data_IF_850927478646
#
_entry.id   IF_850927478646
#
_cell.length_a   1.000
_cell.length_b   1.000
_cell.length_c   1.000
_cell.angle_alpha   90.00
_cell.angle_beta   90.00
_cell.angle_gamma   90.00
#
_symmetry.space_group_name_H-M   'P 1'
#
loop_
_entity.id
_entity.type
_entity.pdbx_description
1 polymer ?
#
# COMPACT_ATOMS: atom_id res chain seq x y z
N UNK A 1 16.18 -6.31 -13.01
CA UNK A 1 16.06 -5.80 -11.25
C UNK A 1 14.93 -6.21 -10.95
N UNK A 2 14.53 -6.12 -9.99
CA UNK A 2 13.22 -6.75 -8.98
C UNK A 2 12.73 -5.57 -8.59
N UNK A 3 11.64 -5.34 -8.40
CA UNK A 3 10.97 -4.23 -8.17
C UNK A 3 11.06 -4.03 -6.76
N UNK A 4 11.07 -2.91 -6.42
CA UNK A 4 11.09 -2.28 -4.78
C UNK A 4 10.82 -3.11 -3.63
N UNK A 5 9.91 -3.27 -3.89
CA UNK A 5 8.66 -3.95 -3.19
C UNK A 5 9.23 -5.81 -3.02
N UNK A 6 9.30 -6.11 -4.11
CA UNK A 6 10.42 -7.63 -3.94
C UNK A 6 11.93 -7.85 -3.65
N UNK A 7 12.51 -6.49 -3.91
CA UNK A 7 13.72 -6.39 -2.77
C UNK A 7 13.24 -6.46 -1.36
N UNK A 8 12.52 -5.63 -0.90
CA UNK A 8 12.33 -5.27 0.80
C UNK A 8 11.59 -6.61 1.12
N UNK A 9 10.03 -7.45 -0.02
CA UNK A 9 10.09 -8.21 1.10
C UNK A 9 10.68 -9.88 1.47
N UNK A 10 11.69 -9.62 0.33
CA UNK A 10 12.41 -10.81 0.27
C UNK A 10 13.58 -10.90 1.37
N UNK A 11 14.37 -9.59 1.39
CA UNK A 11 15.20 -9.12 2.64
C UNK A 11 14.58 -9.59 3.99
N UNK A 12 13.31 -9.23 4.21
CA UNK A 12 12.59 -9.27 5.37
C UNK A 12 12.19 -11.37 6.01
N UNK A 13 11.76 -11.26 4.47
CA UNK A 13 11.88 -13.19 4.58
C UNK A 13 13.12 -13.45 4.67
N UNK A 14 13.98 -13.45 4.35
CA UNK A 14 15.27 -14.05 4.56
C UNK A 14 16.10 -14.06 6.12
N UNK A 15 15.51 -12.38 6.59
CA UNK A 15 16.00 -12.20 8.17
C UNK A 15 14.93 -12.87 8.74
N UNK A 16 13.75 -13.41 9.01
CA UNK A 16 12.99 -14.04 9.90
C UNK A 16 13.77 -15.54 9.21
N UNK A 17 14.09 -15.88 8.51
CA UNK A 17 14.49 -17.47 8.35
C UNK A 17 15.61 -17.57 9.12
N UNK A 18 16.60 -16.45 9.21
CA UNK A 18 18.29 -16.93 9.48
C UNK A 18 18.27 -16.61 11.56
N UNK A 19 17.05 -15.49 11.63
CA UNK A 19 16.98 -15.05 13.30
C UNK A 19 15.87 -15.28 13.62
N UNK A 20 14.63 -15.77 13.05
CA UNK A 20 13.01 -15.74 13.33
C UNK A 20 12.41 -15.02 13.40
N UNK A 21 11.32 -14.40 14.03
CA UNK A 21 10.29 -13.09 14.46
C UNK A 21 11.37 -11.87 15.15
N UNK A 22 11.18 -10.49 14.19
CA UNK A 22 11.27 -9.65 15.65
C UNK A 22 10.14 -9.33 16.45
N UNK A 23 10.27 -9.13 17.88
CA UNK A 23 10.00 -8.98 18.88
C UNK A 23 9.31 -7.66 18.98
N UNK A 24 8.22 -7.42 18.88
CA UNK A 24 7.60 -5.87 19.02
C UNK A 24 8.92 -4.77 19.43
N UNK A 25 9.68 -5.17 21.10
CA UNK A 25 10.51 -4.02 21.75
C UNK A 25 11.37 -4.19 20.45
N UNK A 26 11.76 -5.15 19.82
CA UNK A 26 12.83 -5.54 18.78
C UNK A 26 12.75 -4.34 17.83
N UNK A 27 11.46 -4.50 17.32
CA UNK A 27 11.06 -3.55 15.94
C UNK A 27 11.11 -2.28 16.60
N UNK A 28 10.50 -1.62 18.05
CA UNK A 28 10.81 -0.51 18.26
C UNK A 28 11.61 0.07 18.27
N UNK A 29 12.91 -0.51 18.69
CA UNK A 29 14.05 0.08 18.41
C UNK A 29 14.80 -0.08 17.56
N UNK A 30 14.93 -0.65 16.40
CA UNK A 30 15.15 -0.83 14.97
C UNK A 30 15.77 0.59 14.43
N UNK A 31 16.72 0.35 13.88
CA UNK A 31 17.49 1.91 13.31
C UNK A 31 18.11 1.90 11.88
N UNK A 32 18.12 2.82 11.47
CA UNK A 32 18.42 3.33 9.82
C UNK A 32 19.66 2.19 9.74
N UNK A 33 20.42 1.96 10.23
CA UNK A 33 21.76 1.29 9.65
C UNK A 33 21.71 -0.06 10.00
N UNK A 34 20.37 -0.90 10.66
CA UNK A 34 19.80 -2.21 10.57
C UNK A 34 18.98 -2.17 9.73
N UNK A 35 18.24 -1.22 8.91
CA UNK A 35 17.60 -1.44 7.99
C UNK A 35 18.65 -1.65 6.58
N UNK A 36 19.90 -1.08 6.34
CA UNK A 36 20.31 -0.61 5.63
C UNK A 36 20.99 -2.42 5.63
N UNK A 37 21.32 -2.46 6.52
CA UNK A 37 22.32 -4.02 6.70
C UNK A 37 20.88 -5.38 6.21
N UNK A 38 19.42 -5.05 6.70
CA UNK A 38 18.47 -6.27 6.74
C UNK A 38 18.34 -6.68 5.36
N UNK A 39 17.74 -5.00 4.92
CA UNK A 39 17.65 -4.48 3.49
C UNK A 39 18.32 -4.73 2.12
N UNK A 40 19.90 -5.26 2.81
CA UNK A 40 21.59 -5.12 1.54
C UNK A 40 20.96 -3.72 0.83
N UNK A 41 20.79 -2.52 1.07
CA UNK A 41 20.97 -1.61 0.61
C UNK A 41 22.21 -0.70 0.64
N UNK A 42 22.73 0.11 -0.07
CA UNK A 42 23.90 0.75 -0.11
C UNK A 42 23.52 2.20 0.72
N UNK A 43 24.65 2.45 1.56
CA UNK A 43 24.31 3.44 2.61
C UNK A 43 25.10 4.55 1.97
N UNK A 44 25.68 4.54 1.30
CA UNK A 44 26.29 6.10 0.54
C UNK A 44 25.42 6.43 -0.53
N UNK A 45 24.49 6.08 -0.56
CA UNK A 45 23.07 6.18 -1.50
C UNK A 45 22.35 7.43 -0.58
N UNK A 46 22.06 8.61 -0.86
CA UNK A 46 21.50 9.47 0.15
C UNK A 46 20.25 9.50 -0.42
N UNK A 47 19.66 9.04 -1.12
CA UNK A 47 17.88 8.61 -1.13
C UNK A 47 17.57 7.10 -0.70
N UNK A 48 18.57 6.53 -0.82
CA UNK A 48 18.29 5.19 0.38
C UNK A 48 18.27 5.35 1.40
N UNK A 49 19.44 5.98 1.79
CA UNK A 49 19.66 6.15 3.57
C UNK A 49 18.26 6.75 4.13
N UNK A 50 17.65 7.91 3.10
CA UNK A 50 16.59 8.71 3.86
C UNK A 50 15.47 7.59 3.69
N UNK A 51 15.37 6.62 2.73
CA UNK A 51 14.20 5.65 2.31
C UNK A 51 14.32 4.72 3.89
N UNK A 52 15.34 4.46 3.94
CA UNK A 52 16.04 3.36 5.62
C UNK A 52 15.83 3.92 6.47
N UNK A 53 15.72 5.41 6.94
CA UNK A 53 15.16 5.69 8.00
C UNK A 53 13.33 6.15 8.23
N UNK A 54 13.07 6.14 6.71
CA UNK A 54 11.65 6.04 6.71
C UNK A 54 11.05 4.48 7.02
N UNK A 55 12.02 3.69 6.89
CA UNK A 55 11.68 2.00 6.92
C UNK A 55 11.77 2.08 8.79
N UNK A 56 12.49 2.25 8.96
CA UNK A 56 12.90 2.39 10.94
C UNK A 56 12.20 2.76 11.65
N UNK A 57 11.47 3.90 10.74
CA UNK A 57 10.15 4.72 11.78
C UNK A 57 9.46 4.22 11.94
N UNK A 58 8.63 3.60 10.48
CA UNK A 58 7.88 2.60 10.22
C UNK A 58 7.54 1.70 11.01
N UNK A 59 8.87 0.64 11.33
CA UNK A 59 9.24 -0.40 12.05
C UNK A 59 8.78 -0.08 13.52
N UNK A 60 9.21 0.91 14.29
CA UNK A 60 9.04 1.65 15.15
C UNK A 60 8.34 1.95 15.58
N UNK A 61 7.11 2.48 15.07
CA UNK A 61 5.75 2.71 14.80
C UNK A 61 5.10 1.63 15.10
N UNK A 62 5.05 0.52 14.41
CA UNK A 62 4.81 -0.82 14.72
C UNK A 62 4.71 -1.48 16.05
N UNK A 63 6.53 -1.34 15.99
CA UNK A 63 6.96 -2.34 17.66
C UNK A 63 6.19 -1.43 18.82
N UNK A 64 6.13 0.16 19.12
CA UNK A 64 5.31 0.64 19.93
C UNK A 64 3.96 0.56 19.96
N UNK A 65 3.29 0.36 18.77
CA UNK A 65 1.88 0.56 18.73
C UNK A 65 1.61 -1.05 19.69
N UNK A 66 2.45 -2.10 18.86
CA UNK A 66 2.44 -3.43 19.23
C UNK A 66 2.66 -4.25 21.09
N UNK A 67 3.30 -3.35 21.05
CA UNK A 67 4.69 -3.31 22.61
C UNK A 67 3.07 -2.55 23.51
N UNK A 68 3.01 -1.41 23.30
CA UNK A 68 1.72 -0.57 24.13
C UNK A 68 -0.12 -0.74 24.14
N UNK A 69 -0.30 -1.35 23.23
CA UNK A 69 -1.61 -1.93 22.80
C UNK A 69 -1.83 -3.01 22.91
N UNK A 70 -1.32 -4.58 22.85
CA UNK A 70 -1.69 -5.32 22.45
C UNK A 70 -0.25 -6.28 23.46
N UNK A 71 0.57 -5.90 24.28
CA UNK A 71 1.16 -6.65 25.05
C UNK A 71 2.86 -7.18 24.51
N UNK A 72 2.99 -6.70 23.20
CA UNK A 72 3.89 -7.26 22.46
C UNK A 72 3.67 -8.31 21.53
N UNK A 73 1.84 -8.54 21.34
CA UNK A 73 1.47 -9.74 20.71
C UNK A 73 1.13 -9.31 19.31
N UNK A 74 1.77 -9.56 18.05
CA UNK A 74 1.42 -9.38 16.83
C UNK A 74 0.06 -10.64 16.27
N UNK A 75 -0.35 -11.36 17.06
CA UNK A 75 -1.56 -12.06 16.75
C UNK A 75 -2.55 -11.12 17.50
N UNK A 76 -2.34 -10.43 18.50
CA UNK A 76 -3.42 -9.89 19.33
C UNK A 76 -3.81 -8.64 18.53
N UNK A 77 -3.23 -8.07 17.80
CA UNK A 77 -4.49 -7.27 16.81
C UNK A 77 -4.78 -7.88 15.98
N UNK A 78 -4.43 -8.84 15.28
CA UNK A 78 -5.27 -9.34 14.35
C UNK A 78 -6.22 -10.03 15.13
N UNK A 79 -6.29 -10.86 15.76
CA UNK A 79 -7.59 -10.89 17.16
C UNK A 79 -8.67 -10.51 17.65
N UNK A 80 -8.06 -8.80 17.33
CA UNK A 80 -8.83 -7.41 18.08
C UNK A 80 -9.87 -7.03 16.86
N UNK A 81 -9.35 -7.83 15.68
CA UNK A 81 -10.20 -6.80 14.49
C UNK A 81 -11.40 -8.04 13.83
N UNK A 82 -11.50 -8.93 15.25
CA UNK A 82 -12.84 -9.98 15.55
C UNK A 82 -12.75 -10.68 13.56
N UNK A 83 -12.19 -10.87 12.88
CA UNK A 83 -12.70 -11.10 11.68
C UNK A 83 -13.09 -10.05 10.84
N UNK A 84 -13.31 -8.93 10.95
CA UNK A 84 -13.39 -7.82 10.27
C UNK A 84 -12.27 -7.00 9.56
N UNK A 85 -11.94 -6.94 8.08
CA UNK A 85 -10.83 -5.98 7.59
C UNK A 85 -11.21 -4.81 7.87
N UNK A 86 -12.49 -4.10 7.80
CA UNK A 86 -12.89 -2.88 8.25
C UNK A 86 -12.41 -2.48 9.63
N UNK A 87 -12.34 -3.29 10.99
CA UNK A 87 -11.81 -3.27 11.98
C UNK A 87 -10.49 -3.25 12.07
N UNK A 88 -10.13 -4.13 11.40
CA UNK A 88 -8.63 -4.24 11.37
C UNK A 88 -8.04 -3.14 10.75
N UNK A 89 -8.29 -2.58 9.58
CA UNK A 89 -7.58 -1.30 8.74
C UNK A 89 -8.05 0.02 9.80
N UNK A 90 -9.23 0.18 9.91
CA UNK A 90 -9.04 1.09 11.64
C UNK A 90 -8.33 0.90 12.65
N UNK A 91 -7.64 -0.36 13.00
CA UNK A 91 -7.10 -0.30 14.15
C UNK A 91 -5.84 -0.26 13.56
N UNK A 92 -5.45 -0.29 12.35
CA UNK A 92 -4.15 -0.02 11.95
C UNK A 92 -3.68 1.73 11.69
N UNK A 93 -4.47 2.50 11.69
CA UNK A 93 -4.61 3.74 11.52
C UNK A 93 -4.15 4.51 12.82
N UNK A 94 -4.02 3.80 13.66
CA UNK A 94 -3.45 4.03 14.82
C UNK A 94 -1.59 4.59 14.58
N UNK A 95 -1.04 3.99 13.50
CA UNK A 95 0.09 4.41 13.23
C UNK A 95 -0.01 5.40 12.03
N UNK A 96 0.85 6.19 12.14
CA UNK A 96 0.66 7.45 10.89
C UNK A 96 1.16 6.88 9.61
N UNK A 97 1.93 6.03 9.13
CA UNK A 97 1.88 5.52 8.13
C UNK A 97 0.97 4.39 7.42
N UNK A 98 0.06 4.12 8.61
CA UNK A 98 -1.46 3.50 7.95
C UNK A 98 -3.02 4.61 7.73
N UNK A 99 -1.86 5.77 8.49
CA UNK A 99 -3.22 6.96 8.47
C UNK A 99 -3.09 7.52 7.30
N UNK A 100 -3.66 7.25 5.90
CA UNK A 100 -4.01 7.53 4.61
C UNK A 100 -5.15 8.36 4.55
N UNK A 101 -5.31 9.81 5.08
CA UNK A 101 -6.31 10.58 5.02
C UNK A 101 -5.64 11.81 3.98
N UNK A 102 -6.44 12.25 3.09
CA UNK A 102 -5.95 13.39 2.70
C UNK A 102 -7.17 14.28 2.69
N UNK A 103 -6.95 16.11 2.67
CA UNK A 103 -7.99 16.73 2.40
C UNK A 103 -7.80 17.47 0.76
N UNK A 104 -9.21 17.03 0.73
CA UNK A 104 -9.96 17.67 -0.96
C UNK A 104 -10.86 18.59 -0.69
N UNK A 105 -10.57 20.36 -1.08
CA UNK A 105 -11.99 21.18 -0.80
C UNK A 105 -12.57 21.21 0.52
N UNK A 106 -11.77 20.80 1.36
CA UNK A 106 -12.38 20.31 3.07
C UNK A 106 -12.76 19.52 3.34
N UNK A 107 -13.04 17.92 2.52
CA UNK A 107 -13.42 17.03 2.51
C UNK A 107 -12.45 16.40 3.11
N UNK A 108 -12.46 15.22 3.96
CA UNK A 108 -11.66 14.19 4.29
C UNK A 108 -11.56 13.15 3.15
N UNK A 109 -10.33 13.05 2.30
CA UNK A 109 -10.72 11.43 1.76
C UNK A 109 -9.76 10.53 2.22
N UNK A 110 -10.03 9.68 3.13
CA UNK A 110 -9.59 8.34 3.38
C UNK A 110 -9.58 7.30 2.91
N UNK A 111 -8.02 6.72 2.05
CA UNK A 111 -7.75 5.94 1.78
C UNK A 111 -7.34 4.98 2.04
N UNK A 112 -6.36 5.16 3.40
CA UNK A 112 -5.96 3.67 3.98
C UNK A 112 -5.30 2.65 3.26
N UNK A 113 -4.57 2.92 2.01
CA UNK A 113 -4.48 2.11 1.12
C UNK A 113 -3.11 0.93 1.86
N UNK A 114 -2.36 1.35 2.88
CA UNK A 114 -1.41 0.40 3.57
C UNK A 114 -1.89 -0.22 4.22
N UNK A 115 -2.88 0.25 5.28
CA UNK A 115 -3.79 -0.49 5.78
C UNK A 115 -5.02 -1.67 5.31
N UNK A 116 -5.47 -1.58 4.12
CA UNK A 116 -6.00 -2.20 3.82
C UNK A 116 -5.49 -3.55 2.39
N UNK A 117 -4.64 -2.72 2.46
CA UNK A 117 -3.73 -4.04 1.51
C UNK A 117 -2.89 -4.73 2.68
N UNK A 118 -2.80 -4.48 4.04
CA UNK A 118 -2.61 -5.22 5.24
C UNK A 118 -3.40 -6.32 4.92
N UNK A 119 -5.03 -5.96 5.43
CA UNK A 119 -5.81 -6.81 5.39
C UNK A 119 -5.62 -7.92 4.34
N UNK A 120 -5.81 -7.65 2.99
CA UNK A 120 -5.65 -8.44 1.82
C UNK A 120 -4.19 -9.15 2.08
N UNK A 121 -3.33 -8.97 2.41
CA UNK A 121 -2.14 -9.61 2.33
C UNK A 121 -1.80 -10.69 3.01
N UNK A 122 -2.81 -10.44 4.68
CA UNK A 122 -3.16 -11.22 5.62
C UNK A 122 -3.99 -12.33 4.94
N UNK A 123 -5.38 -12.13 4.64
CA UNK A 123 -6.44 -12.75 4.12
C UNK A 123 -5.26 -13.93 2.62
N UNK A 124 -4.54 -13.17 1.89
CA UNK A 124 -3.27 -13.97 0.53
C UNK A 124 -2.73 -14.91 1.62
N UNK A 125 -2.08 -14.71 2.32
CA UNK A 125 -0.90 -15.66 3.34
C UNK A 125 -1.42 -16.43 4.33
N UNK A 126 -2.37 -16.68 4.75
CA UNK A 126 -3.28 -17.40 5.30
C UNK A 126 -4.52 -18.22 4.18
N UNK A 127 -4.43 -17.65 3.04
CA UNK A 127 -5.48 -18.67 2.41
C UNK A 127 -6.98 -18.37 2.59
N UNK A 128 -6.93 -17.29 3.50
CA UNK A 128 -8.40 -16.93 4.17
C UNK A 128 -8.82 -17.59 5.54
N UNK A 129 -8.09 -18.53 5.61
CA UNK A 129 -7.68 -19.15 7.03
C UNK A 129 -7.45 -18.32 8.62
N UNK A 130 -7.46 -18.96 9.55
CA UNK A 130 -7.41 -18.72 10.89
C UNK A 130 -6.81 -16.81 10.70
N UNK A 131 -5.36 -16.59 10.86
CA UNK A 131 -5.41 -14.80 10.83
C UNK A 131 -5.72 -14.16 9.74
N UNK A 132 -6.09 -14.78 8.69
CA UNK A 132 -6.25 -14.23 7.18
C UNK A 132 -7.79 -14.10 7.30
N UNK A 133 -8.95 -14.78 8.68
CA UNK A 133 -10.00 -15.10 8.02
C UNK A 133 -10.39 -13.91 7.87
N UNK A 134 -11.04 -13.00 7.59
CA UNK A 134 -11.93 -11.83 7.32
C UNK A 134 -13.48 -12.12 6.34
N UNK A 135 -14.46 -11.82 6.95
CA UNK A 135 -15.38 -11.97 6.53
C UNK A 135 -16.36 -10.72 5.86
N UNK A 136 -15.78 -9.68 5.55
CA UNK A 136 -16.18 -8.26 4.70
C UNK A 136 -14.88 -8.11 3.93
N UNK A 137 -13.94 -8.67 3.35
CA UNK A 137 -13.32 -8.44 1.93
C UNK A 137 -13.83 -7.70 1.06
N UNK A 138 -14.70 -8.00 0.85
CA UNK A 138 -15.92 -7.35 -0.15
C UNK A 138 -15.57 -5.90 0.24
N UNK A 139 -15.28 -5.71 1.05
CA UNK A 139 -15.70 -3.74 1.63
C UNK A 139 -14.04 -3.13 1.21
N UNK A 140 -13.63 -3.42 0.94
CA UNK A 140 -12.03 -3.28 0.21
C UNK A 140 -11.85 -2.78 -1.01
N UNK A 141 -11.21 -1.47 -0.64
CA UNK A 141 -11.70 -0.88 -2.28
C UNK A 141 -10.02 -1.34 -2.63
N UNK A 142 -9.82 -0.64 -4.32
CA UNK A 142 -8.35 -0.60 -4.63
C UNK A 142 -7.17 -0.27 -3.58
N UNK A 143 -5.90 -0.26 -3.85
CA UNK A 143 -5.26 -0.26 -3.16
C UNK A 143 -4.33 0.89 -3.80
N UNK A 144 -5.20 2.16 -3.99
CA UNK A 144 -4.68 3.29 -5.14
C UNK A 144 -3.23 3.94 -4.32
N UNK A 145 -2.61 3.71 -5.44
CA UNK A 145 -0.79 3.82 -5.65
C UNK A 145 -0.78 4.71 -6.96
N UNK A 146 0.79 4.32 -7.63
CA UNK A 146 1.01 5.18 -8.42
C UNK A 146 0.61 4.27 -10.33
N UNK A 147 0.58 3.05 -9.83
CA UNK A 147 0.40 1.96 -10.72
C UNK A 147 -0.86 1.76 -11.07
N UNK A 148 -2.19 1.46 -10.28
CA UNK A 148 -3.47 1.08 -10.65
C UNK A 148 -3.72 2.30 -11.74
N UNK A 149 -3.81 3.87 -11.16
CA UNK A 149 -4.42 4.88 -12.05
C UNK A 149 -3.69 4.94 -13.42
N UNK A 150 -2.22 4.37 -13.21
CA UNK A 150 -1.46 4.82 -14.76
C UNK A 150 -2.36 3.78 -15.47
N UNK A 151 -2.41 2.42 -15.02
CA UNK A 151 -3.30 1.18 -16.02
C UNK A 151 -4.25 1.62 -16.44
N UNK A 152 -5.49 2.06 -15.58
CA UNK A 152 -6.26 3.27 -16.16
C UNK A 152 -6.30 3.92 -16.92
N UNK A 153 -4.90 4.72 -16.84
CA UNK A 153 -5.06 5.96 -17.71
C UNK A 153 -4.78 5.62 -19.31
N UNK A 154 -3.82 4.47 -19.29
CA UNK A 154 -3.23 3.95 -20.45
C UNK A 154 -4.29 3.09 -21.19
N UNK A 155 -5.53 2.31 -20.18
CA UNK A 155 -6.23 1.88 -20.98
C UNK A 155 -7.18 2.79 -21.14
N UNK A 156 -7.35 3.83 -21.05
CA UNK A 156 -8.55 5.24 -21.18
C UNK A 156 -9.68 5.03 -20.03
N UNK A 157 -9.60 4.20 -19.40
CA UNK A 157 -10.69 4.44 -18.03
C UNK A 157 -10.58 5.46 -17.66
N UNK A 158 -9.56 6.06 -17.13
CA UNK A 158 -9.24 7.71 -16.85
C UNK A 158 -8.97 8.33 -17.84
N UNK A 159 -9.24 9.46 -18.05
CA UNK A 159 -8.98 10.62 -18.68
C UNK A 159 -8.63 11.38 -18.13
N UNK A 160 -7.22 12.45 -18.25
CA UNK A 160 -6.76 13.53 -17.09
C UNK A 160 -7.22 14.64 -18.28
N UNK A 161 -6.73 15.64 -17.65
CA UNK A 161 -6.87 16.96 -18.31
C UNK A 161 -5.62 17.25 -18.62
N UNK A 162 -5.44 17.97 -19.91
CA UNK A 162 -4.18 17.94 -21.30
C UNK A 162 -2.98 18.43 -20.24
N UNK A 163 -3.53 19.69 -19.04
CA UNK A 163 -2.18 20.08 -18.47
C UNK A 163 -1.18 19.01 -17.27
N UNK A 164 -2.46 18.41 -16.77
CA UNK A 164 -1.84 16.97 -15.67
C UNK A 164 -0.93 16.02 -16.74
N UNK A 165 -1.81 15.75 -17.94
CA UNK A 165 -1.04 14.86 -19.26
C UNK A 165 0.48 15.54 -19.02
N UNK A 166 0.61 16.25 -19.28
CA UNK A 166 2.22 17.09 -19.56
C UNK A 166 2.60 17.29 -18.69
N UNK A 167 2.62 17.48 -17.06
CA UNK A 167 3.42 17.64 -15.96
C UNK A 167 3.65 16.06 -15.78
N UNK A 168 2.72 14.59 -15.87
CA UNK A 168 3.32 13.50 -16.22
C UNK A 168 4.35 13.50 -16.70
N UNK A 169 3.71 13.68 -17.98
CA UNK A 169 4.87 13.40 -19.25
C UNK A 169 6.58 13.64 -19.19
N UNK A 170 6.48 14.98 -18.41
CA UNK A 170 7.65 15.46 -18.11
C UNK A 170 8.58 15.04 -16.89
N UNK A 171 7.61 13.97 -16.56
CA UNK A 171 8.44 13.04 -15.14
C UNK A 171 8.32 14.20 -13.56
N UNK A 172 7.14 15.38 -13.96
CA UNK A 172 7.54 16.28 -12.89
C UNK A 172 6.79 15.23 -11.46
N UNK A 173 7.67 15.97 -10.79
CA UNK A 173 6.60 15.48 -9.02
C UNK A 173 5.14 15.95 -9.15
N UNK A 174 4.10 15.13 -8.53
CA UNK A 174 3.04 15.37 -8.41
C UNK A 174 3.09 15.75 -6.85
N UNK A 175 2.91 16.86 -5.98
CA UNK A 175 3.12 16.97 -4.42
C UNK A 175 1.96 16.12 -4.23
N UNK A 176 2.42 15.27 -3.05
CA UNK A 176 0.94 14.33 -2.25
C UNK A 176 0.50 15.51 -1.40
N UNK A 177 -0.75 14.85 -1.59
CA UNK A 177 -2.02 16.07 -0.81
C UNK A 177 -2.69 17.13 -1.76
N UNK A 178 -1.43 17.23 -2.91
CA UNK A 178 -2.41 18.26 -4.07
C UNK A 178 -3.68 17.68 -4.45
N UNK A 179 -4.35 18.72 -5.48
CA UNK A 179 -5.55 18.05 -6.13
C UNK A 179 -5.71 16.98 -7.36
N UNK A 180 -4.66 17.37 -8.23
CA UNK A 180 -4.33 16.80 -9.13
C UNK A 180 -3.63 14.90 -8.50
N UNK A 181 -3.22 14.98 -7.57
CA UNK A 181 -2.52 13.83 -6.47
C UNK A 181 -3.75 12.99 -6.14
N UNK A 182 -4.90 13.72 -5.27
CA UNK A 182 -5.50 13.30 -4.70
C UNK A 182 -6.76 12.93 -6.18
N UNK A 183 -6.96 13.86 -6.79
CA UNK A 183 -8.12 13.02 -7.99
C UNK A 183 -7.78 12.16 -8.55
N UNK A 184 -6.59 11.83 -8.68
CA UNK A 184 -5.41 10.72 -9.89
C UNK A 184 -6.20 9.27 -8.68
N UNK A 185 -6.04 9.60 -7.60
CA UNK A 185 -6.51 8.30 -6.56
C UNK A 185 -7.87 7.44 -6.33
N UNK A 186 -8.85 8.69 -5.94
CA UNK A 186 -9.99 9.33 -5.30
C UNK A 186 -10.85 8.61 -7.20
N UNK A 187 -10.71 9.02 -7.96
CA UNK A 187 -11.50 8.71 -10.20
C UNK A 187 -10.48 7.08 -10.00
N UNK A 188 -9.74 6.42 -9.52
CA UNK A 188 -8.71 5.64 -9.59
C UNK A 188 -10.02 4.49 -8.62
N UNK A 189 -9.96 4.84 -7.76
CA UNK A 189 -10.84 3.81 -6.35
C UNK A 189 -12.21 4.20 -7.40
N UNK A 190 -12.53 5.30 -7.60
CA UNK A 190 -14.18 5.13 -8.16
C UNK A 190 -14.59 4.83 -9.17
N UNK A 191 -13.59 4.81 -10.31
CA UNK A 191 -13.63 3.68 -11.68
C UNK A 191 -13.91 2.39 -11.69
N UNK A 192 -12.63 1.84 -11.03
CA UNK A 192 -12.82 0.56 -10.38
C UNK A 192 -13.88 0.26 -9.84
N UNK A 193 -14.78 0.83 -8.57
CA UNK A 193 -16.34 0.66 -8.39
C UNK A 193 -16.75 0.34 -9.24
N UNK A 194 -17.23 1.15 -10.05
CA UNK A 194 -17.71 0.95 -11.34
C UNK A 194 -17.36 -0.31 -12.12
N UNK A 195 -16.50 -0.53 -12.54
CA UNK A 195 -16.15 -1.87 -12.75
C UNK A 195 -16.66 -3.00 -12.22
N UNK A 196 -16.82 -3.00 -11.25
CA UNK A 196 -16.80 -4.21 -10.25
C UNK A 196 -18.25 -4.30 -10.26
N UNK A 197 -19.23 -2.64 -10.24
CA UNK A 197 -20.72 -2.67 -10.41
C UNK A 197 -21.21 -3.38 -11.35
N UNK A 198 -20.68 -3.05 -12.28
CA UNK A 198 -20.66 -3.58 -13.74
C UNK A 198 -20.59 -5.21 -14.00
N UNK A 199 -19.70 -5.58 -13.68
CA UNK A 199 -19.27 -6.89 -13.63
C UNK A 199 -19.89 -7.86 -12.48
N UNK A 200 -20.87 -7.51 -11.43
CA UNK A 200 -21.99 -8.20 -10.75
C UNK A 200 -23.16 -8.12 -11.22
N UNK A 201 -22.79 -7.05 -12.11
CA UNK A 201 -24.21 -6.92 -13.24
C UNK A 201 -24.58 -7.81 -14.21
N UNK A 202 -23.10 -8.28 -14.45
CA UNK A 202 -23.49 -9.62 -15.73
C UNK A 202 -22.81 -10.69 -15.21
N UNK A 203 -23.02 -11.10 -13.79
CA UNK A 203 -23.12 -12.29 -13.37
C UNK A 203 -21.83 -12.82 -12.38
N UNK A 204 -20.31 -11.89 -12.62
CA UNK A 204 -19.33 -11.98 -12.17
C UNK A 204 -19.21 -12.00 -10.71
N UNK A 205 -18.81 -12.76 -10.25
CA UNK A 205 -18.72 -12.68 -8.45
C UNK A 205 -17.23 -12.19 -8.26
N UNK A 206 -17.00 -10.36 -8.01
CA UNK A 206 -15.89 -9.94 -7.93
C UNK A 206 -15.41 -8.91 -6.87
N UNK A 207 -14.40 -8.84 -6.22
CA UNK A 207 -13.79 -7.61 -5.18
C UNK A 207 -13.27 -6.91 -5.68
N UNK A 208 -13.34 -5.44 -5.55
CA UNK A 208 -12.11 -4.75 -5.97
C UNK A 208 -10.81 -5.26 -5.79
N UNK A 209 -10.58 -5.72 -4.76
CA UNK A 209 -9.31 -6.30 -4.09
C UNK A 209 -9.17 -7.10 -5.31
N UNK A 210 -9.53 -7.72 -5.91
CA UNK A 210 -9.30 -8.71 -7.42
C UNK A 210 -8.95 -8.30 -8.54
N UNK A 211 -9.43 -7.10 -8.56
CA UNK A 211 -9.22 -6.25 -9.49
C UNK A 211 -7.90 -5.38 -9.63
N UNK A 212 -7.99 -4.87 -8.44
CA UNK A 212 -5.91 -4.41 -7.81
C UNK A 212 -5.19 -5.45 -8.45
N UNK A 213 -5.42 -6.65 -7.52
CA UNK A 213 -4.36 -7.56 -8.07
C UNK A 213 -4.33 -7.88 -9.60
N UNK A 214 -5.02 -7.70 -10.47
CA UNK A 214 -5.12 -7.60 -11.31
C UNK A 214 -4.21 -6.72 -12.15
N UNK A 215 -5.03 -5.53 -12.12
CA UNK A 215 -4.56 -4.39 -12.77
C UNK A 215 -3.36 -4.03 -12.28
N UNK A 216 -2.29 -4.13 -10.99
CA UNK A 216 -1.39 -3.88 -10.65
C UNK A 216 -0.30 -4.95 -11.24
N UNK A 217 -0.71 -6.34 -11.45
CA UNK A 217 -0.03 -7.47 -12.25
C UNK A 217 0.04 -6.65 -14.03
N UNK A 218 -0.83 -5.90 -14.58
CA UNK A 218 -1.06 -5.85 -16.03
C UNK A 218 0.16 -4.76 -16.17
N UNK A 219 0.02 -3.81 -14.60
CA UNK A 219 1.46 -2.46 -14.59
C UNK A 219 2.41 -3.17 -15.01
N UNK A 220 2.88 -4.17 -14.37
CA UNK A 220 4.62 -4.80 -14.66
C UNK A 220 4.83 -5.38 -15.79
N UNK A 221 3.66 -5.07 -16.99
CA UNK A 221 4.38 -5.42 -18.40
C UNK A 221 4.87 -4.63 -19.33
N UNK A 222 5.58 -5.04 -20.24
CA UNK A 222 6.18 -3.52 -21.00
C UNK A 222 5.49 -2.19 -21.59
N UNK A 223 4.19 -2.95 -21.64
CA UNK A 223 3.19 -2.18 -22.55
C UNK A 223 3.10 -1.27 -21.48
N UNK A 224 2.95 -1.31 -20.28
CA UNK A 224 2.22 -0.53 -19.54
C UNK A 224 3.07 -0.04 -19.14
N UNK A 225 4.64 -0.05 -19.14
CA UNK A 225 6.08 0.68 -18.15
C UNK A 225 6.57 1.04 -19.73
N UNK A 226 6.17 0.89 -20.81
CA UNK A 226 6.33 1.86 -21.85
C UNK A 226 5.83 2.74 -22.41
N UNK A 227 4.57 2.82 -22.46
CA UNK A 227 3.61 3.41 -22.89
C UNK A 227 4.02 5.15 -22.78
N UNK A 228 3.36 5.38 -21.53
CA UNK A 228 3.39 6.57 -20.66
C UNK A 228 4.58 6.76 -19.77
N UNK A 229 4.88 7.98 -18.70
CA UNK A 229 5.19 7.84 -17.53
C UNK A 229 3.94 7.85 -16.74
N UNK A 230 4.56 7.15 -15.62
CA UNK A 230 3.21 7.46 -14.51
C UNK A 230 3.47 8.49 -13.46
N UNK A 231 2.31 9.15 -12.92
CA UNK A 231 2.94 10.53 -11.96
C UNK A 231 3.56 10.21 -11.10
N UNK A 232 4.73 10.44 -10.42
CA UNK A 232 5.64 10.60 -9.14
C UNK A 232 4.83 11.55 -8.58
N UNK A 233 4.56 10.82 -6.92
CA UNK A 233 4.57 11.31 -5.81
C UNK A 233 5.73 11.01 -4.96
N UNK A 234 6.12 11.73 -3.89
CA UNK A 234 6.73 11.32 -2.82
C UNK A 234 5.93 11.13 -1.75
N UNK A 235 5.92 10.39 -1.42
CA UNK A 235 4.83 10.16 -0.27
C UNK A 235 5.32 8.46 1.02
N UNK A 236 4.82 8.33 1.80
CA UNK A 236 5.30 7.15 2.61
C UNK A 236 3.86 6.44 2.51
N UNK A 237 2.90 6.62 1.72
CA UNK A 237 1.88 5.65 1.40
C UNK A 237 2.11 4.67 0.61
N UNK A 238 2.92 4.76 -0.74
CA UNK A 238 2.91 4.19 -2.04
C UNK A 238 4.85 4.33 -2.79
#
# INVERSE_FOLDING_TARGET
GMSGYFTIASSLCGHFRDHGPFSAKELAEVTPDQCTRIFHQDPDNVVVSELMRLFARALNDLGRYVSERFNGSFSAVVDAAEGSAEKFVKLLTAMPCFNDIEVYDGLLVPFFKRAQLAAADLSLAFRGEGPGRFYDLDRLTIFADNLVPHVLRVDRILIYDEALVSRIDRGEIIPSGCHEEVEIRANAVHAVELVVQELRRTGHSVKAMDLDYLLWNRGQQSHYKEAHPRHRTRTVFY
#
